data_IF_331443773148
#
_entry.id   IF_331443773148
#
_cell.length_a   1.000
_cell.length_b   1.000
_cell.length_c   1.000
_cell.angle_alpha   90.00
_cell.angle_beta   90.00
_cell.angle_gamma   90.00
#
_symmetry.space_group_name_H-M   'P 1'
#
loop_
_entity.id
_entity.type
_entity.pdbx_description
1 polymer ?
#
# COMPACT_ATOMS: atom_id res chain seq x y z
N UNK A 1 -18.00 3.24 8.26
CA UNK A 1 -18.67 4.87 8.07
C UNK A 1 -17.78 5.92 8.50
N UNK A 2 -18.00 7.08 7.54
CA UNK A 2 -17.40 8.48 8.23
C UNK A 2 -18.38 9.11 8.83
N UNK A 3 -17.76 9.79 9.77
CA UNK A 3 -18.75 10.78 10.83
C UNK A 3 -19.52 11.50 9.49
N UNK A 4 -20.35 12.31 9.74
CA UNK A 4 -20.19 13.74 9.36
C UNK A 4 -19.20 14.72 9.56
N UNK A 5 -18.99 15.08 10.52
CA UNK A 5 -17.40 16.25 10.99
C UNK A 5 -16.10 15.62 9.91
N UNK A 6 -16.01 14.19 9.51
CA UNK A 6 -15.21 13.48 9.10
C UNK A 6 -15.23 13.98 7.11
N UNK A 7 -16.55 13.70 7.13
CA UNK A 7 -16.38 14.29 5.59
C UNK A 7 -16.44 15.83 5.44
N UNK A 8 -16.74 16.58 6.17
CA UNK A 8 -16.52 17.93 6.18
C UNK A 8 -15.40 19.00 6.48
N UNK A 9 -14.72 17.76 7.27
CA UNK A 9 -12.86 17.93 7.10
C UNK A 9 -12.25 17.31 6.13
N UNK A 10 -12.42 16.07 5.30
CA UNK A 10 -12.04 15.77 4.29
C UNK A 10 -12.37 17.03 2.88
N UNK A 11 -13.63 17.42 2.84
CA UNK A 11 -14.11 18.98 1.90
C UNK A 11 -13.44 20.05 1.78
N UNK A 12 -12.85 20.06 3.21
CA UNK A 12 -12.08 21.78 3.47
C UNK A 12 -10.21 21.35 3.60
N UNK A 13 -9.76 19.86 3.90
CA UNK A 13 -8.67 19.52 4.22
C UNK A 13 -8.11 19.28 2.79
N UNK A 14 -9.01 18.06 1.63
CA UNK A 14 -8.66 17.39 1.30
C UNK A 14 -7.98 16.01 1.38
N UNK A 15 -8.19 15.64 3.15
CA UNK A 15 -7.86 14.39 3.62
C UNK A 15 -8.56 14.09 4.70
N UNK A 16 -8.65 12.70 5.13
CA UNK A 16 -9.20 12.04 6.11
C UNK A 16 -8.38 10.79 6.84
N UNK A 17 -8.30 10.61 7.85
CA UNK A 17 -7.90 9.59 8.70
C UNK A 17 -9.10 8.83 9.34
N UNK A 18 -9.17 7.61 9.14
CA UNK A 18 -9.83 6.54 9.74
C UNK A 18 -9.09 5.65 10.49
N UNK A 19 -9.31 5.28 11.61
CA UNK A 19 -8.79 3.96 12.23
C UNK A 19 -9.63 2.88 12.25
N UNK A 20 -9.18 1.42 12.26
CA UNK A 20 -9.78 0.35 12.61
C UNK A 20 -10.32 -0.30 11.43
N UNK A 21 -10.12 0.25 10.45
CA UNK A 21 -10.83 -0.66 9.13
C UNK A 21 -10.37 -1.54 8.77
N UNK A 22 -8.96 -2.50 9.32
CA UNK A 22 -8.77 -3.64 8.90
C UNK A 22 -8.45 -3.78 10.58
N UNK A 23 -8.79 -5.68 10.61
CA UNK A 23 -8.32 -6.50 11.95
C UNK A 23 -6.93 -6.19 11.90
N UNK A 24 -6.41 -6.94 13.14
CA UNK A 24 -5.11 -7.29 13.91
C UNK A 24 -4.83 -8.70 12.41
N UNK A 25 -5.75 -9.22 12.42
CA UNK A 25 -5.09 -10.47 11.35
C UNK A 25 -5.05 -10.24 10.04
N UNK A 26 -5.93 -9.69 9.60
CA UNK A 26 -5.37 -8.93 7.97
C UNK A 26 -4.21 -8.35 7.87
N UNK A 27 -4.10 -7.21 9.04
CA UNK A 27 -2.75 -6.28 9.14
C UNK A 27 -1.63 -7.28 9.46
N UNK A 28 -1.84 -8.52 10.18
CA UNK A 28 -0.68 -9.38 10.12
C UNK A 28 -0.66 -10.53 8.91
N UNK A 29 -1.36 -10.66 8.22
CA UNK A 29 -1.21 -10.92 6.68
C UNK A 29 -0.84 -9.92 5.97
N UNK A 30 -0.98 -8.93 6.30
CA UNK A 30 -0.46 -8.04 5.19
C UNK A 30 1.04 -7.55 5.17
N UNK A 31 1.51 -7.67 6.87
CA UNK A 31 2.82 -7.53 7.16
C UNK A 31 4.01 -9.44 7.06
N UNK A 32 3.03 -9.98 6.84
CA UNK A 32 3.43 -11.37 6.43
C UNK A 32 4.09 -11.72 4.77
N UNK A 33 3.33 -11.28 4.11
CA UNK A 33 3.26 -11.02 2.69
C UNK A 33 4.31 -9.77 2.42
N UNK A 34 4.16 -8.63 2.91
CA UNK A 34 5.24 -7.39 2.91
C UNK A 34 6.69 -8.11 3.04
N UNK A 35 6.59 -9.20 4.14
CA UNK A 35 8.48 -9.41 4.52
C UNK A 35 8.88 -10.55 3.40
N UNK A 36 7.49 -11.08 2.88
CA UNK A 36 7.92 -12.26 1.52
C UNK A 36 7.96 -11.69 0.85
N UNK A 37 7.74 -10.46 0.26
CA UNK A 37 8.08 -9.36 -0.93
C UNK A 37 9.74 -8.88 -0.78
N UNK A 38 10.13 -8.92 0.06
CA UNK A 38 11.55 -8.47 0.82
C UNK A 38 12.14 -9.45 0.87
N UNK A 39 11.94 -11.02 0.94
CA UNK A 39 12.82 -11.80 0.94
C UNK A 39 12.83 -12.69 -0.73
N UNK A 40 11.72 -12.39 -1.58
CA UNK A 40 11.84 -12.46 -2.85
C UNK A 40 12.24 -12.05 -3.76
N UNK A 41 12.82 -10.11 -3.27
CA UNK A 41 13.29 -9.51 -3.86
C UNK A 41 14.97 -10.15 -3.74
N UNK A 42 15.65 -10.54 -2.79
CA UNK A 42 16.87 -11.05 -2.72
C UNK A 42 17.41 -12.14 -4.09
N UNK A 43 16.43 -12.14 -4.98
CA UNK A 43 16.58 -13.16 -6.33
C UNK A 43 17.39 -12.40 -7.48
N UNK A 44 16.59 -10.90 -7.35
CA UNK A 44 16.65 -9.75 -8.25
C UNK A 44 17.71 -8.85 -8.18
N UNK A 45 18.74 -8.59 -9.15
CA UNK A 45 19.75 -7.41 -8.88
C UNK A 45 19.41 -6.15 -10.08
N UNK A 46 18.27 -6.42 -10.57
CA UNK A 46 17.62 -5.28 -11.29
C UNK A 46 16.29 -5.06 -11.32
N UNK A 47 16.26 -3.98 -11.22
CA UNK A 47 14.26 -3.74 -11.62
C UNK A 47 13.57 -4.46 -12.46
N UNK A 48 12.60 -5.33 -12.02
CA UNK A 48 11.57 -5.84 -12.88
C UNK A 48 10.42 -5.68 -13.18
N UNK A 49 9.71 -6.56 -13.85
CA UNK A 49 8.31 -6.11 -13.52
C UNK A 49 7.64 -6.07 -11.96
N UNK A 50 8.27 -6.56 -10.96
CA UNK A 50 7.24 -6.80 -9.64
C UNK A 50 8.16 -5.45 -9.17
N UNK A 51 9.30 -5.79 -8.76
CA UNK A 51 10.11 -4.92 -8.12
C UNK A 51 10.66 -3.90 -8.57
N UNK A 52 10.71 -2.68 -7.45
CA UNK A 52 11.74 -1.60 -7.65
C UNK A 52 12.74 -1.65 -6.57
N UNK A 53 13.95 -1.17 -6.72
CA UNK A 53 15.02 -1.19 -6.30
C UNK A 53 15.72 -0.55 -5.44
N UNK A 54 16.19 -0.12 -4.21
CA UNK A 54 17.20 1.14 -3.94
C UNK A 54 18.46 0.89 -4.21
N UNK A 55 19.29 1.87 -4.38
CA UNK A 55 20.50 1.65 -4.96
C UNK A 55 21.36 1.37 -3.86
N UNK A 56 22.03 0.38 -3.87
CA UNK A 56 22.77 -0.49 -3.31
C UNK A 56 21.75 -1.99 -2.76
N UNK A 57 20.82 -2.28 -3.29
CA UNK A 57 20.65 -3.77 -3.12
C UNK A 57 21.11 -4.70 -3.66
N UNK A 58 21.15 -5.92 -2.51
CA UNK A 58 22.06 -7.25 -2.95
C UNK A 58 20.91 -7.93 -2.20
N UNK A 59 21.66 -9.13 -2.79
CA UNK A 59 20.62 -10.54 -2.02
C UNK A 59 21.52 -10.79 -0.42
N UNK A 60 22.26 -9.85 -0.33
CA UNK A 60 22.39 -10.25 1.67
C UNK A 60 21.97 -9.52 1.93
N UNK A 61 21.77 -7.92 1.67
CA UNK A 61 21.23 -6.69 1.72
C UNK A 61 20.56 -6.53 1.17
N UNK A 62 19.04 -6.60 1.42
CA UNK A 62 17.94 -6.75 0.09
C UNK A 62 16.97 -4.95 0.76
N UNK A 63 16.97 -3.92 -0.10
CA UNK A 63 16.72 -2.44 -0.22
C UNK A 63 15.68 -2.57 -1.18
N UNK A 64 14.38 -3.45 -0.64
CA UNK A 64 13.43 -3.11 -2.04
C UNK A 64 12.42 -1.39 -1.83
N UNK A 65 12.28 -0.99 -2.71
CA UNK A 65 11.82 0.76 -2.51
C UNK A 65 10.43 0.03 -2.68
N UNK A 66 10.22 -0.86 -3.63
CA UNK A 66 8.64 -0.74 -3.97
C UNK A 66 8.11 -2.29 -4.75
N UNK A 67 6.96 -2.73 -4.65
CA UNK A 67 5.95 -3.78 -5.53
C UNK A 67 5.02 -2.81 -6.17
N UNK A 68 5.43 -3.36 -7.25
CA UNK A 68 4.37 -2.95 -8.89
C UNK A 68 3.01 -3.72 -8.65
N UNK A 69 2.00 -2.96 -8.57
CA UNK A 69 0.35 -3.75 -8.30
C UNK A 69 0.79 -4.53 -7.81
N UNK A 70 1.11 -4.90 -6.24
CA UNK A 70 0.94 -5.78 -5.48
C UNK A 70 -0.49 -6.54 -5.29
N UNK A 71 -1.43 -5.82 -5.91
CA UNK A 71 -3.02 -6.76 -6.33
C UNK A 71 -2.78 -7.70 -6.88
N UNK A 72 -1.70 -7.53 -8.05
CA UNK A 72 -2.00 -8.97 -8.86
C UNK A 72 -0.55 -9.71 -8.71
N UNK A 73 0.44 -9.29 -7.66
CA UNK A 73 0.95 -10.39 -6.92
C UNK A 73 0.59 -11.06 -5.92
N UNK A 74 -0.18 -10.61 -4.95
CA UNK A 74 -0.82 -11.72 -3.98
C UNK A 74 -1.90 -10.77 -3.57
N UNK A 75 -2.90 -12.55 -3.29
CA UNK A 75 -4.23 -12.23 -2.92
C UNK A 75 -4.91 -11.31 -1.75
N UNK A 76 -3.53 -11.43 -0.70
CA UNK A 76 -4.23 -10.50 0.58
C UNK A 76 -4.47 -9.17 0.53
N UNK A 77 -3.09 -8.60 -0.47
CA UNK A 77 -3.29 -7.10 -1.12
C UNK A 77 -4.56 -6.56 -2.30
N UNK A 78 -4.69 -7.91 -3.11
CA UNK A 78 -6.24 -7.72 -3.37
C UNK A 78 -7.62 -7.74 -2.55
N UNK A 79 -7.42 -8.45 -1.70
CA UNK A 79 -8.71 -8.54 -1.06
C UNK A 79 -8.67 -7.45 -0.14
N UNK A 80 -7.65 -6.44 0.48
CA UNK A 80 -7.54 -5.56 1.35
C UNK A 80 -8.00 -4.07 0.12
N UNK A 81 -7.49 -4.16 -1.25
CA UNK A 81 -8.54 -3.05 -2.14
C UNK A 81 -9.95 -3.30 -2.09
N UNK A 82 -10.55 -4.75 -2.15
CA UNK A 82 -11.54 -4.79 -2.28
C UNK A 82 -12.85 -5.07 -0.52
N UNK A 83 -11.76 -4.50 0.50
CA UNK A 83 -12.69 -5.15 1.34
C UNK A 83 -13.73 -3.67 1.69
N UNK A 84 -15.11 -4.14 2.24
CA UNK A 84 -16.33 -3.68 2.26
C UNK A 84 -16.12 -2.57 3.06
N UNK A 85 -15.66 -3.00 4.32
CA UNK A 85 -15.42 -1.34 5.07
C UNK A 85 -14.52 -0.60 4.09
N UNK A 86 -13.24 -0.65 3.70
CA UNK A 86 -12.62 0.59 3.09
C UNK A 86 -13.60 1.03 1.93
N UNK A 87 -14.58 0.16 1.12
CA UNK A 87 -15.15 0.29 0.04
C UNK A 87 -16.10 1.61 0.24
N UNK A 88 -16.89 0.97 1.28
CA UNK A 88 -17.70 1.50 2.09
C UNK A 88 -17.45 3.58 2.02
N UNK A 89 -16.20 3.12 3.09
CA UNK A 89 -15.88 4.67 3.04
C UNK A 89 -15.45 5.43 2.36
N UNK A 90 -14.91 4.73 0.88
CA UNK A 90 -14.80 5.83 -0.46
C UNK A 90 -16.09 6.13 -0.97
N UNK A 91 -16.74 5.98 -1.19
CA UNK A 91 -18.28 5.73 -1.35
C UNK A 91 -18.65 6.83 -1.23
N UNK A 92 -18.80 7.16 0.13
CA UNK A 92 -18.96 8.24 1.00
C UNK A 92 -18.69 9.58 0.78
N UNK A 93 -17.17 9.59 0.22
CA UNK A 93 -16.29 10.69 -0.49
C UNK A 93 -16.83 10.82 -2.02
N UNK A 94 -16.64 9.76 -2.55
CA UNK A 94 -16.74 9.80 -3.74
C UNK A 94 -18.04 9.31 -4.79
N UNK A 95 -18.98 8.54 -4.34
CA UNK A 95 -20.09 7.86 -4.73
C UNK A 95 -19.39 6.27 -5.29
N UNK A 96 -20.86 5.63 -5.56
CA UNK A 96 -20.27 4.43 -5.60
C UNK A 96 -19.73 3.79 -6.91
N UNK A 97 -19.60 4.57 -8.16
CA UNK A 97 -18.95 4.17 -9.17
C UNK A 97 -17.42 4.37 -8.90
N UNK A 98 -17.03 3.37 -7.93
CA UNK A 98 -15.92 3.15 -7.72
C UNK A 98 -14.88 2.37 -8.64
N UNK A 99 -14.30 2.99 -9.12
CA UNK A 99 -12.87 1.67 -9.75
C UNK A 99 -11.23 2.47 -9.64
N UNK A 100 -10.47 1.31 -9.10
CA UNK A 100 -8.75 1.14 -9.36
C UNK A 100 -8.29 1.98 -10.61
N UNK A 101 -7.40 2.77 -9.98
CA UNK A 101 -6.36 3.10 -11.10
C UNK A 101 -5.20 3.10 -10.90
N UNK A 102 -4.43 1.47 -10.63
CA UNK A 102 -3.44 1.27 -10.49
C UNK A 102 -2.72 0.69 -9.09
N UNK A 103 -1.97 0.43 -8.57
CA UNK A 103 -2.04 0.00 -7.11
C UNK A 103 -0.25 -0.14 -7.05
N UNK A 104 0.25 0.45 -5.55
CA UNK A 104 1.58 -0.01 -5.09
C UNK A 104 2.28 0.35 -4.07
N UNK A 105 2.76 -0.79 -3.79
CA UNK A 105 3.22 -0.50 -2.43
C UNK A 105 5.08 0.17 -2.36
N UNK A 106 4.89 1.09 -1.42
CA UNK A 106 5.98 1.90 -1.03
C UNK A 106 6.73 1.31 0.43
N UNK A 107 7.62 1.21 0.13
CA UNK A 107 8.88 0.86 1.40
C UNK A 107 9.35 1.59 1.93
N UNK A 108 9.48 1.98 3.60
CA UNK A 108 10.67 2.91 4.07
C UNK A 108 11.35 1.92 4.83
N UNK A 109 12.02 1.05 4.43
CA UNK A 109 12.67 0.45 5.51
C UNK A 109 13.98 0.97 6.15
N UNK A 110 14.44 0.73 7.26
CA UNK A 110 15.11 1.56 7.96
C UNK A 110 16.99 1.59 7.30
N UNK A 111 17.59 2.90 7.33
CA UNK A 111 19.07 3.11 7.31
C UNK A 111 19.12 3.37 5.70
N UNK A 112 18.18 3.19 4.91
CA UNK A 112 17.96 3.75 3.34
C UNK A 112 16.86 4.30 3.04
N UNK A 113 16.71 5.09 1.56
CA UNK A 113 15.70 5.45 1.03
C UNK A 113 15.87 6.63 0.42
N UNK A 114 14.55 6.74 -0.78
CA UNK A 114 14.73 7.46 -1.81
C UNK A 114 13.51 8.93 -1.27
N UNK A 115 13.87 10.10 -0.97
CA UNK A 115 13.13 10.77 -0.78
C UNK A 115 11.66 11.06 -2.00
N UNK A 116 10.63 11.18 -1.31
CA UNK A 116 9.14 11.62 -2.32
C UNK A 116 8.83 12.93 -2.09
N UNK A 117 9.20 13.51 -3.37
CA UNK A 117 9.17 14.89 -3.18
C UNK A 117 7.47 15.68 -3.33
N UNK A 118 7.42 16.95 -3.20
CA UNK A 118 6.20 17.35 -3.33
C UNK A 118 5.58 17.27 -5.13
N UNK A 119 4.18 16.60 -4.65
CA UNK A 119 3.56 16.62 -6.22
C UNK A 119 1.96 16.52 -5.87
#
# INVERSE_FOLDING_TARGET
MLSNEQIEFYNENGYVAVEGVFSSDEIAALREVTDEFVERSRAVSENDAVFDLEPGHTAEEPRLRRVKTPTNQHQVYNNALHHDGMLDIVAQLIGDGIRTNGTKLNLKLPEFGSPVEWH
#
